data_IF_377061154684
#
_entry.id   IF_377061154684
#
_cell.length_a   1.000
_cell.length_b   1.000
_cell.length_c   1.000
_cell.angle_alpha   90.00
_cell.angle_beta   90.00
_cell.angle_gamma   90.00
#
_symmetry.space_group_name_H-M   'P 1'
#
loop_
_entity.id
_entity.type
_entity.pdbx_description
1 polymer ?
#
# COMPACT_ATOMS: atom_id res chain seq x y z
N UNK A 1 -5.75 -3.42 33.64
CA UNK A 1 -5.66 -2.05 32.41
C UNK A 1 -6.63 -1.72 33.44
N UNK A 2 -6.36 -0.20 32.61
CA UNK A 2 -6.85 0.66 34.24
C UNK A 2 -8.67 1.21 33.57
N UNK A 3 -9.12 1.42 34.67
CA UNK A 3 -10.97 1.89 34.66
C UNK A 3 -11.41 2.73 34.07
N UNK A 4 -10.49 3.88 33.09
CA UNK A 4 -10.96 5.17 32.34
C UNK A 4 -10.91 4.65 31.03
N UNK A 5 -12.07 3.89 30.87
CA UNK A 5 -12.26 3.99 29.29
C UNK A 5 -12.95 4.60 28.61
N UNK A 6 -13.63 6.02 29.91
CA UNK A 6 -14.45 7.62 29.09
C UNK A 6 -13.01 8.19 28.83
N UNK A 7 -12.14 8.58 29.51
CA UNK A 7 -10.92 9.46 29.06
C UNK A 7 -10.30 9.34 27.84
N UNK A 8 -10.31 8.08 27.49
CA UNK A 8 -9.45 7.26 26.12
C UNK A 8 -9.73 8.07 24.97
N UNK A 9 -10.57 8.82 24.30
CA UNK A 9 -10.95 9.55 23.29
C UNK A 9 -9.93 10.64 23.68
N UNK A 10 -9.92 11.39 24.33
CA UNK A 10 -9.50 12.79 25.04
C UNK A 10 -8.43 12.98 25.07
N UNK A 11 -7.95 11.39 25.82
CA UNK A 11 -6.00 10.97 25.75
C UNK A 11 -5.59 11.37 24.40
N UNK A 12 -6.48 10.27 23.62
CA UNK A 12 -6.27 9.97 22.15
C UNK A 12 -5.87 11.55 21.02
N UNK A 13 -7.06 12.26 21.45
CA UNK A 13 -6.84 13.14 21.13
C UNK A 13 -5.84 14.36 21.23
N UNK A 14 -5.58 14.22 22.50
CA UNK A 14 -4.04 15.05 23.35
C UNK A 14 -2.89 14.42 22.39
N UNK A 15 -3.08 12.94 22.49
CA UNK A 15 -1.50 12.75 21.96
C UNK A 15 -1.36 12.98 20.22
N UNK A 16 -2.58 12.51 19.96
CA UNK A 16 -2.56 12.94 18.24
C UNK A 16 -1.98 14.45 17.80
N UNK A 17 -2.94 15.35 18.79
CA UNK A 17 -2.39 16.78 18.57
C UNK A 17 -0.77 17.00 19.15
N UNK A 18 -0.12 16.40 20.19
CA UNK A 18 1.35 16.49 19.92
C UNK A 18 2.16 15.24 18.90
N UNK A 19 1.62 14.42 18.47
CA UNK A 19 2.36 13.44 17.72
C UNK A 19 2.66 14.23 16.05
N UNK A 20 1.24 15.29 15.81
CA UNK A 20 1.49 15.80 14.56
C UNK A 20 2.38 17.44 14.82
N UNK A 21 2.18 17.82 15.84
CA UNK A 21 2.80 18.84 16.09
C UNK A 21 4.73 18.67 16.67
N UNK A 22 5.21 17.47 17.13
CA UNK A 22 6.20 17.43 17.05
C UNK A 22 7.14 16.79 16.29
N UNK A 23 6.50 15.63 15.48
CA UNK A 23 6.79 14.42 14.79
C UNK A 23 6.58 14.35 13.26
N UNK A 24 5.60 15.01 13.15
CA UNK A 24 4.88 15.39 11.85
C UNK A 24 4.06 14.33 11.04
N UNK A 25 3.36 13.57 12.40
CA UNK A 25 2.64 12.18 12.71
C UNK A 25 1.42 11.95 12.87
N UNK A 26 0.43 11.21 12.28
CA UNK A 26 -0.89 11.34 12.58
C UNK A 26 -1.56 9.72 13.40
N UNK A 27 -2.26 9.76 14.25
CA UNK A 27 -3.08 8.44 14.59
C UNK A 27 -4.23 8.44 13.45
N UNK A 28 -4.44 7.29 12.84
CA UNK A 28 -5.52 7.26 11.83
C UNK A 28 -6.34 5.62 12.09
N UNK A 29 -7.62 6.05 12.06
CA UNK A 29 -8.63 4.71 12.67
C UNK A 29 -8.67 4.12 11.14
N UNK A 30 -8.52 2.73 11.30
CA UNK A 30 -8.74 2.20 10.15
C UNK A 30 -10.01 1.66 9.82
N UNK A 31 -10.98 1.95 8.49
CA UNK A 31 -12.14 1.37 8.27
C UNK A 31 -12.48 -0.20 8.60
N UNK A 32 -12.92 -0.69 9.13
CA UNK A 32 -13.25 -2.01 9.22
C UNK A 32 -13.38 -2.87 7.98
N UNK A 33 -13.33 -3.85 7.77
CA UNK A 33 -12.96 -4.83 6.42
C UNK A 33 -14.91 -4.84 6.28
N UNK A 34 -15.67 -5.31 7.14
CA UNK A 34 -17.18 -5.07 6.81
C UNK A 34 -17.62 -3.21 5.80
N UNK A 35 -17.07 -2.36 6.39
CA UNK A 35 -17.33 -1.49 5.96
C UNK A 35 -16.74 -0.89 4.43
N UNK A 36 -15.66 -1.19 4.48
CA UNK A 36 -14.91 -1.47 2.89
C UNK A 36 -15.63 -2.00 1.90
N UNK A 37 -16.41 -3.29 2.40
CA UNK A 37 -16.86 -4.33 1.39
C UNK A 37 -17.95 -3.49 1.10
N UNK A 38 -18.84 -3.12 1.92
CA UNK A 38 -20.22 -2.12 0.83
C UNK A 38 -19.62 -1.17 0.31
N UNK A 39 -18.57 -0.59 0.10
CA UNK A 39 -18.24 0.56 -0.46
C UNK A 39 -17.33 0.03 -2.32
N UNK A 40 -17.15 -0.87 -2.05
CA UNK A 40 -16.77 -1.66 -3.06
C UNK A 40 -17.51 -2.32 -3.98
N UNK A 41 -18.93 -2.96 -3.37
CA UNK A 41 -20.10 -3.76 -4.32
C UNK A 41 -20.99 -2.50 -4.55
N UNK A 42 -20.97 -1.54 -4.30
CA UNK A 42 -21.66 -0.20 -4.59
C UNK A 42 -23.03 -0.64 -3.76
N UNK A 43 -24.26 0.69 -3.25
CA UNK A 43 -25.36 0.74 -2.62
C UNK A 43 -26.10 -0.06 -3.60
N UNK A 44 -26.12 -1.48 -4.00
CA UNK A 44 -26.67 -2.36 -4.57
C UNK A 44 -27.05 -3.44 -3.61
N UNK A 45 -26.75 -3.68 -2.27
CA UNK A 45 -27.36 -4.22 -1.59
C UNK A 45 -27.69 -3.62 -0.52
N UNK A 46 -28.91 -2.85 -0.72
CA UNK A 46 -29.98 -2.71 -0.05
C UNK A 46 -31.11 -3.52 0.31
N UNK A 47 -30.85 -4.35 1.33
CA UNK A 47 -31.81 -5.19 1.71
C UNK A 47 -31.38 -6.66 2.69
N UNK A 48 -30.44 -5.61 3.95
CA UNK A 48 -30.58 -6.57 5.01
C UNK A 48 -30.11 -5.82 6.29
N UNK A 49 -31.27 -5.31 7.49
CA UNK A 49 -30.63 -4.15 7.99
C UNK A 49 -30.00 -4.96 9.83
N UNK A 50 -29.78 -6.02 9.48
CA UNK A 50 -29.11 -7.09 10.55
C UNK A 50 -27.85 -7.91 10.40
N UNK A 51 -27.39 -7.08 9.66
CA UNK A 51 -25.70 -7.28 10.15
C UNK A 51 -25.37 -6.58 11.42
N UNK A 52 -25.44 -7.67 12.74
CA UNK A 52 -25.09 -7.16 14.07
C UNK A 52 -23.66 -6.76 14.38
N UNK A 53 -23.42 -5.88 14.91
CA UNK A 53 -22.44 -4.95 15.24
C UNK A 53 -21.87 -5.86 15.97
N UNK A 54 -21.17 -7.31 15.24
CA UNK A 54 -19.64 -7.38 16.07
C UNK A 54 -18.95 -6.24 16.54
N UNK A 55 -18.34 -6.30 17.30
CA UNK A 55 -17.73 -5.27 18.03
C UNK A 55 -16.30 -5.33 17.41
N UNK A 56 -15.95 -4.48 16.18
CA UNK A 56 -14.89 -4.34 15.66
C UNK A 56 -13.49 -4.21 16.48
N UNK A 57 -12.59 -4.52 16.77
CA UNK A 57 -11.58 -3.98 17.33
C UNK A 57 -11.06 -2.69 16.50
N UNK A 58 -11.33 -1.21 17.27
CA UNK A 58 -10.66 -0.07 16.44
C UNK A 58 -8.98 -0.46 16.17
N UNK A 59 -8.50 -0.92 15.09
CA UNK A 59 -7.16 -0.45 14.35
C UNK A 59 -6.88 0.89 14.31
N UNK A 60 -5.79 0.95 14.92
CA UNK A 60 -4.92 2.52 14.76
C UNK A 60 -3.90 2.20 13.71
N UNK A 61 -3.21 3.19 13.16
CA UNK A 61 -1.91 3.26 12.13
C UNK A 61 -1.73 4.52 12.64
N UNK A 62 -0.36 4.59 12.55
CA UNK A 62 0.60 6.00 12.55
C UNK A 62 0.77 6.81 11.38
N UNK A 63 0.81 7.45 10.42
CA UNK A 63 0.62 8.11 9.39
C UNK A 63 2.09 8.89 8.69
N UNK A 64 3.07 9.55 8.14
CA UNK A 64 3.20 10.49 8.07
C UNK A 64 2.68 11.47 7.45
N UNK A 65 2.40 12.89 7.98
CA UNK A 65 1.83 14.37 7.39
C UNK A 65 2.64 15.05 7.14
N UNK A 66 4.27 14.72 6.79
CA UNK A 66 5.09 15.28 6.40
C UNK A 66 4.38 15.60 4.72
N UNK A 67 4.81 17.14 4.16
CA UNK A 67 4.64 16.86 2.93
C UNK A 67 5.64 16.17 1.85
N UNK A 68 5.31 15.89 0.62
CA UNK A 68 5.69 15.03 0.09
C UNK A 68 7.01 15.71 -0.38
N UNK A 69 6.53 16.93 -1.06
CA UNK A 69 7.95 17.93 -1.75
C UNK A 69 8.84 17.84 -0.48
N UNK A 70 8.94 18.34 0.64
CA UNK A 70 9.61 18.25 1.78
C UNK A 70 10.53 16.58 2.26
N UNK A 71 9.61 15.59 1.89
CA UNK A 71 10.60 14.08 1.81
C UNK A 71 11.20 14.25 0.76
N UNK A 72 11.14 14.70 -0.93
CA UNK A 72 11.58 14.37 -1.77
C UNK A 72 13.11 15.48 -1.76
N UNK A 73 12.56 16.57 -1.14
CA UNK A 73 14.44 17.47 -0.80
C UNK A 73 15.40 16.90 0.19
N UNK A 74 14.51 16.21 1.55
CA UNK A 74 14.83 15.71 2.15
C UNK A 74 15.80 14.21 1.77
N UNK A 75 15.32 13.68 0.50
CA UNK A 75 16.05 12.70 -0.29
C UNK A 75 17.16 12.85 -1.10
N UNK A 76 17.70 14.50 -1.58
CA UNK A 76 18.62 14.95 -2.84
C UNK A 76 19.50 14.47 -2.06
N UNK A 77 20.81 14.12 -2.82
CA UNK A 77 21.94 14.43 -2.36
C UNK A 77 22.48 15.69 -2.09
N UNK A 78 22.75 16.35 -1.25
CA UNK A 78 23.44 17.48 -0.59
C UNK A 78 25.19 17.22 -0.32
N UNK A 79 25.76 18.72 -1.05
CA UNK A 79 26.73 18.13 -0.98
C UNK A 79 27.54 18.52 0.68
N UNK A 80 27.63 19.15 1.36
CA UNK A 80 27.70 19.42 2.29
C UNK A 80 28.13 18.19 3.50
N UNK A 81 26.21 17.51 3.46
CA UNK A 81 26.30 16.25 3.90
C UNK A 81 27.18 15.03 3.94
N UNK A 82 27.11 14.84 2.45
CA UNK A 82 27.95 13.83 1.81
C UNK A 82 29.54 14.26 2.49
N UNK A 83 30.10 15.18 2.20
CA UNK A 83 31.78 15.92 2.34
C UNK A 83 31.55 15.07 4.00
N UNK A 84 30.67 15.24 5.00
CA UNK A 84 30.71 15.21 6.12
C UNK A 84 30.82 13.82 6.61
N UNK A 85 29.76 12.72 6.23
CA UNK A 85 29.73 11.57 6.06
C UNK A 85 30.99 11.01 5.78
N UNK A 86 31.58 11.31 4.61
CA UNK A 86 32.68 10.85 4.20
C UNK A 86 33.72 11.05 5.08
N UNK A 87 33.70 12.24 5.84
CA UNK A 87 35.00 12.39 6.55
C UNK A 87 34.64 11.39 7.97
N UNK A 88 33.50 11.23 8.23
CA UNK A 88 32.69 10.15 9.39
C UNK A 88 32.80 8.36 9.37
N UNK A 89 33.36 7.98 7.70
CA UNK A 89 33.14 6.95 7.36
C UNK A 89 34.16 6.03 7.86
N UNK A 90 34.01 5.30 8.89
CA UNK A 90 34.60 4.39 9.56
C UNK A 90 35.40 2.99 8.72
N UNK A 91 34.08 2.93 7.84
CA UNK A 91 33.91 1.54 7.08
C UNK A 91 34.47 2.16 5.74
N UNK A 92 35.21 1.29 5.41
CA UNK A 92 35.90 2.04 3.62
C UNK A 92 34.88 1.17 2.81
N UNK A 93 33.78 0.98 2.71
CA UNK A 93 33.05 0.13 1.90
C UNK A 93 31.43 0.77 2.33
N UNK A 94 31.27 1.71 2.82
CA UNK A 94 30.29 2.25 2.94
C UNK A 94 29.92 3.00 1.90
N UNK A 95 28.62 3.37 1.49
CA UNK A 95 28.77 4.69 0.81
C UNK A 95 27.75 5.39 1.23
N UNK A 96 28.54 6.90 1.01
CA UNK A 96 27.74 8.34 1.71
C UNK A 96 26.41 8.18 1.13
N UNK A 97 25.10 8.61 1.41
CA UNK A 97 23.97 8.35 0.92
C UNK A 97 23.83 10.00 0.62
N UNK A 98 24.54 10.98 1.14
CA UNK A 98 24.72 12.31 1.14
C UNK A 98 23.30 12.95 1.22
N UNK A 99 22.37 12.71 1.91
CA UNK A 99 21.10 12.81 1.82
C UNK A 99 20.27 12.65 3.17
N UNK A 100 19.48 13.19 4.03
CA UNK A 100 19.21 13.81 5.10
C UNK A 100 18.36 12.03 5.46
N UNK A 101 17.34 12.01 4.56
CA UNK A 101 16.71 10.97 4.28
C UNK A 101 17.65 9.36 3.51
N UNK A 102 18.38 9.05 4.11
CA UNK A 102 19.37 7.91 2.99
C UNK A 102 17.95 7.11 2.62
N UNK A 103 16.94 7.09 2.10
CA UNK A 103 15.91 5.93 2.22
C UNK A 103 16.87 4.65 1.46
N UNK A 104 17.91 5.23 0.68
CA UNK A 104 18.80 3.92 -0.73
C UNK A 104 19.67 2.81 0.24
N UNK A 105 19.58 3.20 1.54
CA UNK A 105 20.65 2.39 2.52
C UNK A 105 19.13 1.81 3.47
N UNK A 106 17.84 2.03 3.29
CA UNK A 106 17.00 1.72 4.07
C UNK A 106 16.74 -0.60 3.38
N UNK A 107 16.91 -1.22 4.67
CA UNK A 107 16.74 -2.33 4.30
C UNK A 107 14.96 -3.26 3.49
N UNK A 108 14.74 -2.43 3.94
CA UNK A 108 12.85 -2.56 3.56
C UNK A 108 12.58 -2.26 2.17
N UNK A 109 13.66 -1.61 1.49
CA UNK A 109 13.20 -0.65 -0.22
C UNK A 109 12.16 -1.96 -1.02
N UNK A 110 13.46 -2.79 -1.21
CA UNK A 110 12.70 -3.62 -2.58
C UNK A 110 11.87 -4.50 -1.46
N UNK A 111 11.27 -4.77 -0.91
CA UNK A 111 10.01 -5.27 -0.49
C UNK A 111 8.72 -4.17 -0.55
N UNK A 112 9.02 -2.86 0.16
CA UNK A 112 7.81 -1.92 -0.12
C UNK A 112 7.94 -2.32 -1.74
N UNK A 113 8.52 -2.22 -2.85
CA UNK A 113 8.77 -1.93 -4.59
C UNK A 113 7.67 -3.34 -4.93
N UNK A 114 7.94 -4.23 -4.60
CA UNK A 114 7.21 -5.48 -4.68
C UNK A 114 5.64 -4.85 -4.20
N UNK A 115 5.39 -4.48 -2.97
CA UNK A 115 4.16 -4.35 -2.62
C UNK A 115 3.79 -3.39 -3.04
N UNK A 116 4.08 -2.04 -3.80
CA UNK A 116 3.53 -1.00 -4.68
C UNK A 116 3.07 -1.38 -5.91
N UNK A 117 3.96 -2.38 -6.56
CA UNK A 117 3.55 -3.12 -7.97
C UNK A 117 2.45 -4.07 -7.80
N UNK A 118 2.24 -5.03 -6.50
CA UNK A 118 1.25 -5.98 -6.83
C UNK A 118 -0.46 -5.13 -5.94
N UNK A 119 -0.19 -3.94 -5.56
CA UNK A 119 -1.49 -2.76 -5.27
C UNK A 119 -1.78 -2.39 -6.80
N UNK A 120 -0.79 -2.07 -7.08
CA UNK A 120 -0.74 -1.52 -8.65
C UNK A 120 -1.33 -2.47 -9.50
N UNK A 121 -0.74 -3.95 -9.59
CA UNK A 121 -1.66 -4.83 -10.30
C UNK A 121 -3.16 -4.85 -9.91
N UNK A 122 -3.79 -4.95 -8.88
CA UNK A 122 -5.01 -4.95 -8.35
C UNK A 122 -5.67 -4.25 -8.71
N UNK A 123 -5.59 -2.60 -8.56
CA UNK A 123 -6.20 -1.62 -9.30
C UNK A 123 -6.31 -1.64 -10.87
N UNK A 124 -5.35 -1.72 -11.60
CA UNK A 124 -5.49 -2.04 -12.83
C UNK A 124 -6.73 -3.25 -13.61
N UNK A 125 -7.00 -4.32 -12.38
CA UNK A 125 -7.86 -4.98 -12.62
C UNK A 125 -8.92 -5.23 -11.94
N UNK A 126 -9.67 -3.58 -11.56
CA UNK A 126 -10.75 -3.25 -11.02
C UNK A 126 -11.08 -3.83 -9.33
N UNK A 127 -9.89 -3.53 -8.71
CA UNK A 127 -9.53 -3.68 -7.22
C UNK A 127 -9.82 -5.13 -7.06
N UNK A 128 -9.54 -6.02 -7.32
CA UNK A 128 -10.33 -7.00 -7.69
C UNK A 128 -8.93 -7.67 -8.01
N UNK A 129 -8.35 -8.89 -8.10
CA UNK A 129 -7.81 -9.95 -8.70
C UNK A 129 -7.41 -11.28 -8.67
N UNK A 130 -8.18 -11.98 -9.19
CA UNK A 130 -7.99 -14.01 -9.02
C UNK A 130 -6.56 -14.30 -8.61
N UNK A 131 -6.16 -15.36 -7.96
CA UNK A 131 -4.98 -16.04 -7.73
C UNK A 131 -4.05 -15.99 -8.79
N UNK A 132 -4.67 -17.19 -10.10
CA UNK A 132 -4.02 -17.66 -11.26
C UNK A 132 -3.47 -16.73 -12.31
N UNK A 133 -3.94 -15.57 -12.05
CA UNK A 133 -3.85 -14.04 -12.44
C UNK A 133 -2.57 -13.28 -11.86
N UNK A 134 -3.17 -13.14 -10.81
CA UNK A 134 -1.89 -12.63 -9.96
C UNK A 134 -0.68 -13.24 -10.10
N UNK A 135 -0.47 -14.55 -10.00
CA UNK A 135 0.46 -15.52 -10.12
C UNK A 135 1.06 -15.63 -11.52
N UNK A 136 -0.07 -15.64 -12.53
CA UNK A 136 0.74 -14.97 -14.00
C UNK A 136 1.52 -14.12 -14.21
N UNK A 137 0.91 -12.59 -13.23
CA UNK A 137 1.84 -11.46 -13.81
C UNK A 137 3.01 -11.31 -12.80
N UNK A 138 3.06 -11.93 -11.76
CA UNK A 138 4.68 -12.03 -10.75
C UNK A 138 5.49 -12.88 -11.82
N UNK A 139 4.79 -13.73 -12.24
CA UNK A 139 5.79 -14.91 -13.10
C UNK A 139 6.36 -14.00 -14.33
N UNK A 140 5.96 -13.17 -14.79
CA UNK A 140 6.22 -12.08 -16.13
C UNK A 140 7.68 -11.75 -15.64
N UNK A 141 7.21 -10.98 -14.04
CA UNK A 141 8.05 -10.32 -13.63
C UNK A 141 9.24 -10.89 -12.49
N UNK A 142 9.44 -12.30 -12.97
CA UNK A 142 10.47 -12.92 -12.52
C UNK A 142 10.51 -13.24 -11.26
N UNK A 143 9.26 -13.11 -10.78
CA UNK A 143 8.77 -13.36 -9.13
C UNK A 143 8.40 -14.49 -8.68
N UNK A 144 8.73 -15.44 -9.07
CA UNK A 144 8.51 -17.03 -8.45
C UNK A 144 7.99 -17.00 -7.04
N UNK A 145 6.97 -18.19 -7.00
CA UNK A 145 7.49 -18.36 -5.44
C UNK A 145 8.40 -18.68 -4.58
N UNK A 146 9.39 -19.30 -5.19
CA UNK A 146 10.64 -19.57 -4.24
C UNK A 146 11.58 -17.83 -4.28
N UNK A 147 11.42 -17.03 -5.12
CA UNK A 147 11.73 -16.09 -5.46
C UNK A 147 12.32 -15.46 -4.07
N UNK A 148 13.23 -15.36 -2.94
CA UNK A 148 13.75 -14.84 -2.27
C UNK A 148 13.70 -13.15 -2.22
N UNK A 149 12.69 -12.25 -1.95
CA UNK A 149 12.35 -10.86 -1.45
C UNK A 149 13.46 -10.50 -0.08
N UNK A 150 14.05 -9.32 -0.40
CA UNK A 150 14.94 -8.76 1.13
C UNK A 150 14.00 -7.83 1.58
N UNK A 151 13.66 -7.92 2.84
CA UNK A 151 12.39 -7.44 3.56
C UNK A 151 13.58 -7.48 5.25
N UNK A 152 14.40 -6.47 5.21
CA UNK A 152 15.72 -7.22 5.94
C UNK A 152 15.00 -6.42 7.32
N UNK A 153 15.27 -7.03 8.34
CA UNK A 153 15.77 -6.28 9.84
C UNK A 153 17.44 -6.67 10.12
N UNK A 154 18.42 -6.28 10.29
CA UNK A 154 19.71 -6.45 10.88
C UNK A 154 19.51 -7.57 11.24
N UNK A 155 20.84 -8.90 11.03
CA UNK A 155 21.72 -9.29 11.18
C UNK A 155 21.44 -11.12 11.18
N UNK A 156 20.46 -11.78 10.55
CA UNK A 156 20.54 -12.95 10.11
C UNK A 156 19.60 -13.78 9.04
N UNK A 157 18.50 -13.08 8.60
CA UNK A 157 17.49 -13.81 7.32
C UNK A 157 17.29 -12.80 6.50
N UNK A 158 17.94 -12.12 5.58
CA UNK A 158 17.86 -11.06 4.28
C UNK A 158 16.76 -11.38 3.57
N UNK A 159 16.66 -12.80 2.86
CA UNK A 159 15.40 -12.91 2.07
C UNK A 159 14.39 -14.08 2.44
N UNK A 160 12.63 -13.91 2.20
CA UNK A 160 12.01 -14.60 2.55
C UNK A 160 11.40 -14.91 0.93
N UNK A 161 10.49 -16.20 0.80
CA UNK A 161 9.90 -16.52 -0.10
C UNK A 161 9.02 -15.80 -0.40
N UNK A 162 8.67 -15.38 -1.06
CA UNK A 162 7.59 -14.41 -2.15
C UNK A 162 5.93 -15.19 -1.75
N UNK A 163 5.54 -16.11 -1.41
CA UNK A 163 4.33 -16.77 -0.71
C UNK A 163 4.67 -16.63 0.65
N UNK A 164 5.68 -16.48 1.60
CA UNK A 164 5.76 -16.05 2.49
C UNK A 164 5.97 -14.49 2.69
N UNK A 165 5.93 -14.15 1.96
CA UNK A 165 6.05 -12.03 1.78
C UNK A 165 4.70 -12.14 1.77
N UNK A 166 3.54 -12.55 0.91
CA UNK A 166 2.66 -12.16 0.12
C UNK A 166 1.21 -12.89 1.98
N UNK A 167 1.98 -13.37 2.77
CA UNK A 167 1.65 -14.33 4.02
C UNK A 167 1.56 -12.97 4.97
N UNK A 168 2.50 -12.00 4.58
CA UNK A 168 3.04 -11.18 5.99
C UNK A 168 2.17 -9.76 5.44
N UNK A 169 2.72 -9.41 4.25
CA UNK A 169 1.40 -9.03 3.69
C UNK A 169 -0.02 -9.09 4.55
N UNK A 170 -0.85 -10.04 4.16
CA UNK A 170 -2.24 -9.99 4.50
C UNK A 170 -2.00 -9.92 5.74
N UNK A 171 -0.96 -10.16 6.86
CA UNK A 171 -0.99 -10.11 8.31
C UNK A 171 -0.91 -8.67 8.81
N UNK A 172 -0.24 -8.10 8.13
CA UNK A 172 0.02 -6.25 7.91
C UNK A 172 -1.02 -5.88 7.98
N UNK A 173 -2.33 -6.30 7.00
CA UNK A 173 -3.14 -5.72 6.52
C UNK A 173 -2.64 -4.80 5.32
N UNK A 174 -2.02 -5.23 4.51
CA UNK A 174 -2.02 -4.47 3.14
C UNK A 174 -2.94 -5.15 1.82
N UNK A 175 -2.74 -6.84 2.52
CA UNK A 175 -3.46 -7.51 1.32
C UNK A 175 -4.64 -8.25 2.02
N UNK A 176 -6.06 -8.17 1.16
CA UNK A 176 -6.78 -9.34 1.87
C UNK A 176 -6.80 -10.63 0.69
N UNK A 177 -6.98 -11.91 1.22
CA UNK A 177 -7.35 -12.62 0.25
C UNK A 177 -8.95 -13.63 0.72
N UNK A 178 -9.35 -13.50 -0.16
CA UNK A 178 -11.12 -13.50 -0.56
C UNK A 178 -11.33 -14.78 -1.41
N UNK A 179 -12.12 -15.83 -0.59
CA UNK A 179 -12.59 -16.78 -1.41
C UNK A 179 -13.48 -16.60 -2.18
N UNK A 180 -14.04 -17.01 -3.48
CA UNK A 180 -14.69 -17.02 -4.44
C UNK A 180 -15.63 -17.81 -4.52
N UNK A 181 -16.57 -17.83 -3.68
CA UNK A 181 -17.43 -19.33 -4.13
C UNK A 181 -18.90 -19.08 -2.96
N UNK A 182 -18.98 -18.32 -2.03
CA UNK A 182 -20.07 -18.10 -0.61
C UNK A 182 -21.42 -16.79 -1.42
N UNK A 183 -22.30 -17.12 -2.61
CA UNK A 183 -23.05 -16.40 -2.29
C UNK A 183 -24.55 -17.45 -2.86
N UNK A 184 -24.26 -18.21 -1.97
CA UNK A 184 -25.86 -18.83 -1.88
C UNK A 184 -25.97 -19.10 -0.35
N UNK A 185 -26.99 -18.85 0.38
CA UNK A 185 -26.94 -19.34 1.74
C UNK A 185 -27.22 -21.00 2.34
N UNK A 186 -26.54 -21.31 3.18
CA UNK A 186 -27.07 -22.43 4.29
C UNK A 186 -26.26 -21.93 4.85
N UNK A 187 -27.12 -22.43 6.33
CA UNK A 187 -26.96 -22.42 7.82
C UNK A 187 -26.16 -23.82 8.00
N UNK A 188 -24.51 -23.89 9.01
CA UNK A 188 -24.66 -24.38 9.97
C UNK A 188 -23.04 -24.51 10.13
N UNK A 189 -22.95 -23.96 11.75
CA UNK A 189 -22.11 -25.83 12.47
C UNK A 189 -20.48 -25.21 12.47
N UNK A 190 -20.04 -24.79 13.53
CA UNK A 190 -18.94 -25.47 14.45
C UNK A 190 -17.55 -24.94 13.66
N UNK A 191 -16.66 -23.44 14.48
CA UNK A 191 -15.49 -23.40 15.41
C UNK A 191 -14.62 -24.59 14.61
N UNK A 192 -13.63 -24.43 13.74
CA UNK A 192 -12.63 -25.20 13.07
C UNK A 192 -11.26 -24.57 12.80
N UNK A 193 -10.47 -24.43 14.03
CA UNK A 193 -9.28 -24.40 14.42
C UNK A 193 -8.55 -24.59 13.24
N UNK A 194 -8.16 -22.84 12.51
CA UNK A 194 -7.30 -22.92 11.26
C UNK A 194 -5.72 -23.83 11.20
N UNK A 195 -6.41 -25.15 10.45
CA UNK A 195 -5.00 -26.15 10.19
C UNK A 195 -4.65 -25.76 8.83
N UNK A 196 -3.48 -25.76 8.62
CA UNK A 196 -2.30 -25.40 7.58
C UNK A 196 -3.12 -26.62 6.82
N UNK A 197 -3.75 -26.40 5.35
CA UNK A 197 -4.29 -27.18 4.31
C UNK A 197 -3.12 -26.97 3.35
N UNK A 198 -2.80 -28.09 2.77
CA UNK A 198 -1.81 -28.84 1.57
C UNK A 198 -2.44 -28.44 0.26
N UNK A 199 -1.80 -27.40 -0.21
CA UNK A 199 -2.35 -26.48 -1.61
C UNK A 199 -2.47 -27.80 -2.11
N UNK A 200 -4.04 -27.85 -2.72
CA UNK A 200 -4.73 -28.52 -3.73
C UNK A 200 -4.56 -27.72 -4.84
N UNK A 201 -4.23 -27.66 -6.37
CA UNK A 201 -3.84 -26.57 -7.34
C UNK A 201 -5.56 -26.37 -7.79
N UNK A 202 -6.93 -27.23 -7.56
CA UNK A 202 -7.94 -26.52 -8.08
C UNK A 202 -8.74 -25.87 -6.73
N UNK A 203 -8.77 -25.14 -5.45
CA UNK A 203 -8.34 -24.59 -4.45
C UNK A 203 -7.75 -23.08 -4.88
N UNK A 204 -6.63 -23.08 -5.51
CA UNK A 204 -6.24 -21.32 -5.85
C UNK A 204 -7.33 -20.83 -6.42
N UNK A 205 -7.75 -21.32 -7.81
CA UNK A 205 -8.63 -20.83 -8.67
C UNK A 205 -10.00 -19.68 -7.98
N UNK A 206 -10.42 -20.04 -7.11
CA UNK A 206 -11.20 -19.44 -6.00
C UNK A 206 -10.73 -18.49 -4.58
N UNK A 207 -9.39 -17.85 -4.90
CA UNK A 207 -9.03 -17.40 -4.04
C UNK A 207 -8.99 -15.50 -5.22
N UNK A 208 -9.51 -14.75 -4.51
CA UNK A 208 -9.21 -13.20 -5.16
C UNK A 208 -8.13 -12.17 -3.96
N UNK A 209 -7.50 -11.67 -4.82
CA UNK A 209 -7.02 -10.37 -4.00
C UNK A 209 -7.42 -9.39 -4.04
N UNK A 210 -7.26 -8.38 -3.09
CA UNK A 210 -7.61 -7.16 -3.00
C UNK A 210 -6.81 -6.01 -1.88
N UNK A 211 -6.88 -4.99 -1.87
CA UNK A 211 -6.27 -4.32 -0.39
C UNK A 211 -6.89 -4.51 0.88
N UNK A 212 -6.01 -4.35 1.68
CA UNK A 212 -6.32 -4.46 3.36
C UNK A 212 -6.63 -3.06 3.51
N UNK A 213 -6.78 -3.28 4.57
CA UNK A 213 -7.06 -1.72 5.71
C UNK A 213 -6.06 -0.73 5.57
N UNK A 214 -5.05 -1.51 6.02
CA UNK A 214 -3.83 -0.36 5.86
C UNK A 214 -3.39 -0.01 4.67
N UNK A 215 -3.32 -0.86 3.38
CA UNK A 215 -3.32 -0.10 2.04
C UNK A 215 -4.29 0.99 2.07
N UNK A 216 -5.36 1.10 2.03
CA UNK A 216 -5.64 1.96 1.97
C UNK A 216 -6.07 3.34 2.81
N UNK A 217 -5.06 3.14 4.05
CA UNK A 217 -5.27 4.24 5.04
C UNK A 217 -3.94 4.95 4.71
N UNK A 218 -2.53 4.21 3.94
CA UNK A 218 -0.99 4.68 4.01
C UNK A 218 -0.46 4.89 2.50
N UNK A 219 -1.68 3.84 1.70
CA UNK A 219 -1.19 4.56 0.38
C UNK A 219 -2.82 4.76 -0.59
N UNK A 220 -2.60 5.97 -1.47
CA UNK A 220 -3.57 6.72 -2.24
C UNK A 220 -3.52 5.80 -3.25
N UNK A 221 -5.23 5.89 -4.16
CA UNK A 221 -5.13 4.88 -4.95
C UNK A 221 -4.11 5.49 -6.51
N UNK A 222 -4.64 7.59 -5.90
CA UNK A 222 -4.32 8.84 -6.75
C UNK A 222 -2.58 8.62 -6.98
N UNK A 223 -1.91 8.35 -6.05
CA UNK A 223 -0.29 8.23 -6.56
C UNK A 223 -0.49 6.86 -6.67
N UNK A 224 -1.07 5.99 -6.71
CA UNK A 224 -0.65 4.35 -7.55
C UNK A 224 -0.82 4.37 -8.33
N UNK A 225 -1.94 5.51 -9.21
CA UNK A 225 -1.89 5.60 -10.54
C UNK A 225 -1.01 6.35 -10.96
N UNK A 226 -0.27 7.82 -10.53
CA UNK A 226 0.46 8.78 -10.68
C UNK A 226 2.12 7.66 -11.01
N UNK A 227 2.26 6.92 -9.74
CA UNK A 227 3.59 5.63 -10.40
C UNK A 227 3.09 4.92 -11.15
N UNK A 228 2.22 3.74 -11.75
CA UNK A 228 1.72 3.68 -12.83
C UNK A 228 2.22 4.45 -14.02
N UNK A 229 1.45 5.66 -14.11
CA UNK A 229 1.60 6.45 -15.56
C UNK A 229 2.92 7.04 -15.63
N UNK A 230 3.74 7.48 -14.68
CA UNK A 230 5.35 7.92 -14.76
C UNK A 230 5.95 6.78 -14.93
N UNK A 231 5.77 5.09 -14.48
CA UNK A 231 6.74 4.64 -14.95
C UNK A 231 6.55 3.74 -16.52
N UNK A 232 5.21 4.10 -16.89
CA UNK A 232 4.78 3.56 -18.45
C UNK A 232 5.34 4.59 -19.50
N UNK A 233 5.53 6.07 -18.57
CA UNK A 233 6.14 7.52 -19.57
C UNK A 233 7.35 7.09 -19.44
N UNK A 234 8.19 6.98 -18.71
CA UNK A 234 9.48 6.81 -18.25
C UNK A 234 10.13 5.80 -18.95
N UNK A 235 9.46 4.54 -19.59
CA UNK A 235 9.61 3.46 -20.50
C UNK A 235 9.38 4.54 -21.98
N UNK A 236 8.43 5.09 -22.32
CA UNK A 236 8.24 5.83 -23.34
C UNK A 236 9.23 7.36 -24.21
N UNK A 237 10.05 7.70 -22.97
CA UNK A 237 11.34 8.50 -23.10
C UNK A 237 12.12 7.98 -23.79
N UNK A 238 12.32 6.48 -23.54
CA UNK A 238 14.16 5.97 -24.10
C UNK A 238 14.15 5.97 -25.03
N UNK A 239 12.79 5.89 -26.30
CA UNK A 239 12.59 5.83 -27.47
C UNK A 239 12.85 7.12 -28.19
N UNK A 240 14.06 7.62 -28.11
CA UNK A 240 14.13 9.02 -28.96
C UNK A 240 14.56 8.84 -30.43
N UNK A 241 13.55 9.40 -30.73
CA UNK A 241 12.94 9.24 -32.24
C UNK A 241 13.49 10.86 -32.99
N UNK A 242 14.15 11.51 -32.30
CA UNK A 242 14.87 12.61 -33.07
C UNK A 242 13.98 13.70 -32.94
N UNK A 243 12.92 13.85 -32.70
CA UNK A 243 12.11 14.71 -32.54
C UNK A 243 12.38 16.07 -31.53
N UNK A 244 11.64 16.66 -31.85
CA UNK A 244 11.92 18.51 -31.23
C UNK A 244 10.98 18.29 -29.78
N UNK A 245 11.80 18.88 -28.67
CA UNK A 245 11.50 19.28 -27.39
C UNK A 245 10.28 19.67 -27.15
N UNK A 246 9.87 20.23 -27.88
CA UNK A 246 8.54 21.10 -27.69
C UNK A 246 7.35 19.87 -28.18
N UNK A 247 7.34 18.84 -29.69
CA UNK A 247 6.78 17.96 -30.19
C UNK A 247 6.96 16.76 -28.95
N UNK A 248 8.22 16.26 -28.32
CA UNK A 248 8.31 15.51 -27.24
C UNK A 248 7.35 15.62 -26.24
N UNK A 249 7.26 16.91 -25.68
CA UNK A 249 6.63 17.47 -24.61
C UNK A 249 5.34 17.37 -24.49
N UNK A 250 4.47 17.54 -26.07
CA UNK A 250 3.19 17.51 -26.11
C UNK A 250 2.57 15.67 -26.71
N UNK A 251 3.58 14.94 -26.96
CA UNK A 251 3.85 13.80 -27.09
C UNK A 251 3.38 13.35 -25.81
N UNK A 252 4.15 13.22 -24.99
CA UNK A 252 4.38 12.82 -23.48
C UNK A 252 3.38 13.28 -22.54
N UNK A 253 2.81 14.43 -22.72
CA UNK A 253 1.27 14.94 -22.21
C UNK A 253 0.24 14.42 -22.42
N UNK A 254 0.05 13.63 -23.69
CA UNK A 254 -1.04 12.96 -24.33
C UNK A 254 -0.56 11.60 -24.20
N UNK A 255 0.33 10.99 -24.09
CA UNK A 255 0.52 9.36 -23.58
C UNK A 255 0.07 9.44 -22.02
N UNK A 256 0.32 10.25 -20.93
CA UNK A 256 0.14 10.57 -19.70
C UNK A 256 -1.05 10.68 -19.10
N UNK A 257 -2.22 11.50 -20.53
CA UNK A 257 -3.80 11.85 -20.05
C UNK A 257 -4.14 10.44 -20.55
N UNK A 258 -3.49 9.90 -21.30
CA UNK A 258 -4.23 8.38 -21.92
C UNK A 258 -4.34 7.39 -21.45
N UNK A 259 -2.78 6.94 -20.12
CA UNK A 259 -2.52 6.54 -19.08
C UNK A 259 -3.17 6.69 -18.15
N UNK A 260 -3.71 7.84 -17.43
CA UNK A 260 -4.46 8.00 -16.69
C UNK A 260 -5.60 8.20 -16.69
N UNK A 261 -6.52 8.06 -17.73
CA UNK A 261 -7.83 7.50 -17.92
C UNK A 261 -8.20 5.96 -17.95
N UNK A 262 -7.03 5.33 -18.75
CA UNK A 262 -6.89 3.79 -19.12
C UNK A 262 -7.05 3.36 -17.01
N UNK A 263 -6.08 4.02 -16.17
CA UNK A 263 -6.22 3.04 -15.04
C UNK A 263 -7.01 3.83 -14.28
N UNK A 264 -8.02 4.83 -14.94
CA UNK A 264 -9.18 5.29 -13.94
C UNK A 264 -10.11 4.26 -14.73
N UNK A 265 -10.68 3.94 -15.78
CA UNK A 265 -11.04 3.26 -16.53
C UNK A 265 -11.19 1.74 -15.97
N UNK A 266 -10.20 1.16 -15.98
CA UNK A 266 -9.80 0.32 -15.42
C UNK A 266 -10.24 -0.34 -14.32
N UNK A 267 -9.86 0.59 -13.04
CA UNK A 267 -10.27 0.83 -11.50
C UNK A 267 -11.79 0.59 -11.18
N UNK A 268 -12.96 0.47 -12.63
CA UNK A 268 -14.54 0.84 -12.72
C UNK A 268 -15.00 1.55 -11.49
N UNK A 269 -14.15 2.46 -11.08
CA UNK A 269 -14.65 3.52 -9.51
C UNK A 269 -13.85 4.62 -9.34
N UNK A 270 -14.59 5.44 -9.39
CA UNK A 270 -13.65 7.03 -8.75
C UNK A 270 -12.30 6.20 -7.81
N UNK A 271 -11.27 6.93 -8.09
CA UNK A 271 -9.67 6.66 -6.94
C UNK A 271 -9.69 7.43 -6.08
N UNK A 272 -9.74 6.87 -4.83
CA UNK A 272 -9.60 7.21 -3.72
C UNK A 272 -8.41 8.05 -3.26
N UNK A 273 -8.22 9.25 -2.75
CA UNK A 273 -7.20 9.90 -2.08
C UNK A 273 -6.97 9.23 -0.79
N UNK A 274 -6.09 10.12 -0.01
CA UNK A 274 -5.72 9.73 1.64
C UNK A 274 -6.68 11.13 1.77
N UNK A 275 -7.93 10.66 2.50
CA UNK A 275 -8.50 11.97 3.06
C UNK A 275 -7.86 12.11 4.71
N UNK A 276 -7.37 13.12 4.33
CA UNK A 276 -6.97 14.10 5.66
C UNK A 276 -8.14 13.66 6.83
N UNK A 277 -8.08 13.07 7.65
CA UNK A 277 -9.85 13.49 8.63
C UNK A 277 -9.31 14.49 8.73
N UNK A 278 -9.46 15.97 8.22
CA UNK A 278 -9.71 16.99 8.96
C UNK A 278 -11.52 17.24 9.20
N UNK A 279 -11.01 17.31 10.65
CA UNK A 279 -12.03 17.41 11.51
C UNK A 279 -12.68 18.57 11.47
N UNK A 280 -13.81 19.46 11.59
CA UNK A 280 -14.10 20.39 11.14
C UNK A 280 -13.88 21.63 12.22
N UNK A 281 -12.61 22.62 11.48
CA UNK A 281 -12.76 23.82 12.24
C UNK A 281 -13.63 24.58 12.85
N UNK A 282 -14.78 23.94 13.67
CA UNK A 282 -15.62 24.66 14.53
C UNK A 282 -15.66 24.68 15.98
N UNK A 283 -14.83 25.23 16.47
CA UNK A 283 -15.22 25.54 18.04
C UNK A 283 -14.18 26.61 18.43
N UNK A 284 -14.55 28.56 17.98
CA UNK A 284 -14.46 29.42 18.90
C UNK A 284 -14.79 29.60 19.88
#
# INVERSE_FOLDING_TARGET
MGGNSKSFPEVLARANRRLKAALGYEIVELVPKAEREKNLLGAVARGDDDVRKKASTKQYIVRSILEPELIQLACMPDREIQEQEEEDLIIENARPSGSILAWQTSDQVPAYGVLCVILSLILVNGKTLPEPRLRSYLKKLRLLGSTGIEVGISTAAKTIPLDTYLTTLIRQGYLDRVRVGNTTGQKTAKRGRSGVSKENPEEAADFEWRWGERAHAEISEESSRDFIVSFMTERSQSEDNGESEQVKKARLEKIEKQFRRGVERAAQTPLTGITSNEAPQDLV
#
